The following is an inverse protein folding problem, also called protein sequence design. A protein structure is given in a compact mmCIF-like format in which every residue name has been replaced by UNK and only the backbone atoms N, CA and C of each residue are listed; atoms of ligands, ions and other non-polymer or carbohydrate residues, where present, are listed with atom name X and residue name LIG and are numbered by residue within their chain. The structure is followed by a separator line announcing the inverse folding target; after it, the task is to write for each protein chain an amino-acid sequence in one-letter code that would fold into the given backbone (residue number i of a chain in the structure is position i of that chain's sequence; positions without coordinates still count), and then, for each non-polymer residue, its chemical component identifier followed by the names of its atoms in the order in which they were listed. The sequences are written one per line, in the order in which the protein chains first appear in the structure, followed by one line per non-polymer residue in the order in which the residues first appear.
data_IF_495011944595
#
_entry.id   IF_495011944595
#
_cell.length_a   1.000
_cell.length_b   1.000
_cell.length_c   1.000
_cell.angle_alpha   90.00
_cell.angle_beta   90.00
_cell.angle_gamma   90.00
#
_symmetry.space_group_name_H-M   'P 1'
#
loop_
_entity.id
_entity.type
_entity.pdbx_description
1 polymer ?
#
# COMPACT_ATOMS: atom_id res chain seq x y z
N UNK A 1 19.12 -14.18 -16.54
CA UNK A 1 18.99 -12.59 -16.01
C UNK A 1 17.93 -11.67 -16.57
N UNK A 2 16.65 -11.55 -16.11
CA UNK A 2 15.93 -10.57 -16.36
C UNK A 2 15.57 -9.93 -15.22
N UNK A 3 15.88 -8.73 -14.78
CA UNK A 3 15.19 -7.79 -14.41
C UNK A 3 14.19 -7.35 -15.57
N UNK A 4 12.86 -6.97 -15.08
CA UNK A 4 12.33 -6.13 -16.01
C UNK A 4 10.74 -6.00 -14.84
N UNK A 5 10.83 -4.09 -14.04
CA UNK A 5 10.45 -3.29 -14.38
C UNK A 5 9.30 -3.41 -12.83
N UNK A 6 9.60 -2.82 -11.57
CA UNK A 6 8.78 -2.12 -11.08
C UNK A 6 9.12 -3.41 -9.60
N UNK A 7 10.23 -3.23 -8.83
CA UNK A 7 10.89 -3.44 -7.35
C UNK A 7 10.20 -5.10 -7.07
N UNK A 8 10.55 -6.07 -6.72
CA UNK A 8 10.11 -6.91 -6.50
C UNK A 8 9.40 -8.21 -6.79
N UNK A 9 9.87 -8.69 -7.47
CA UNK A 9 9.35 -10.69 -7.96
C UNK A 9 10.99 -11.68 -8.08
N UNK A 10 10.96 -11.57 -6.56
CA UNK A 10 12.48 -12.86 -6.46
C UNK A 10 12.26 -14.22 -6.21
N UNK A 11 10.75 -14.48 -5.74
CA UNK A 11 10.61 -15.53 -6.05
C UNK A 11 8.98 -15.82 -6.15
N UNK A 12 8.95 -16.96 -6.45
CA UNK A 12 7.55 -18.03 -7.16
C UNK A 12 6.72 -18.28 -5.69
N UNK A 13 5.77 -18.29 -5.44
CA UNK A 13 4.61 -18.23 -4.45
C UNK A 13 4.72 -19.27 -3.45
N UNK A 14 5.93 -20.44 -4.22
CA UNK A 14 6.20 -21.88 -3.17
C UNK A 14 7.89 -21.34 -2.69
N UNK A 15 8.42 -20.67 -3.30
CA UNK A 15 9.36 -20.10 -2.95
C UNK A 15 9.94 -19.49 -1.77
N UNK A 16 8.57 -18.57 -1.73
CA UNK A 16 8.16 -17.16 -0.79
C UNK A 16 7.68 -17.95 0.16
N UNK A 17 7.04 -19.01 0.46
CA UNK A 17 6.22 -19.96 1.10
C UNK A 17 7.20 -20.85 1.84
N UNK A 18 8.37 -21.31 1.34
CA UNK A 18 9.81 -21.66 2.00
C UNK A 18 10.11 -20.81 3.16
N UNK A 19 10.51 -19.44 2.07
CA UNK A 19 11.23 -17.91 2.97
C UNK A 19 10.71 -17.88 4.02
N UNK A 20 9.03 -17.53 4.20
CA UNK A 20 8.80 -17.36 5.75
C UNK A 20 8.16 -18.92 6.42
N UNK A 21 8.92 -20.02 5.93
CA UNK A 21 8.94 -20.65 7.29
C UNK A 21 10.74 -20.91 7.58
N UNK A 22 11.40 -20.90 6.89
CA UNK A 22 12.71 -20.50 7.23
C UNK A 22 13.09 -19.30 7.64
N UNK A 23 12.66 -18.49 7.70
CA UNK A 23 12.62 -16.99 8.45
C UNK A 23 11.55 -16.05 8.74
N UNK A 24 10.50 -16.66 9.93
CA UNK A 24 9.52 -16.59 10.27
C UNK A 24 9.49 -14.88 10.43
N UNK A 25 10.73 -14.20 10.68
CA UNK A 25 10.75 -12.89 11.59
C UNK A 25 11.19 -12.04 10.37
N UNK A 26 11.20 -12.45 9.43
CA UNK A 26 12.01 -11.70 7.60
C UNK A 26 10.38 -11.08 7.25
N UNK A 27 10.52 -9.83 7.75
CA UNK A 27 9.37 -8.76 7.27
C UNK A 27 9.26 -8.84 5.55
N UNK A 28 10.30 -8.28 4.75
CA UNK A 28 10.50 -8.71 3.29
C UNK A 28 10.25 -9.63 2.59
N UNK A 29 10.38 -11.14 3.31
CA UNK A 29 9.33 -12.28 2.63
C UNK A 29 8.38 -12.03 2.87
N UNK A 30 7.65 -11.92 3.63
CA UNK A 30 5.97 -11.49 3.72
C UNK A 30 5.65 -10.39 2.63
N UNK A 31 6.17 -9.32 2.62
CA UNK A 31 6.14 -8.19 1.75
C UNK A 31 5.97 -8.63 0.24
N UNK A 32 6.99 -9.77 -0.09
CA UNK A 32 7.31 -9.78 -1.32
C UNK A 32 5.99 -11.00 -1.64
N UNK A 33 5.82 -12.04 -0.48
CA UNK A 33 4.59 -12.96 -0.60
C UNK A 33 3.25 -12.32 -0.91
N UNK A 34 3.08 -11.03 -0.42
CA UNK A 34 1.72 -10.40 -0.49
C UNK A 34 1.82 -9.86 -1.56
N UNK A 35 3.00 -8.99 -2.17
CA UNK A 35 2.68 -9.13 -3.66
C UNK A 35 2.04 -9.95 -4.73
N UNK A 36 3.22 -11.24 -4.42
CA UNK A 36 2.71 -12.23 -5.48
C UNK A 36 1.23 -13.02 -5.19
N UNK A 37 0.75 -12.90 -3.83
CA UNK A 37 -1.20 -13.35 -3.78
C UNK A 37 -1.79 -12.13 -4.04
N UNK A 38 -1.47 -11.18 -3.74
CA UNK A 38 -2.36 -9.86 -4.42
C UNK A 38 -2.49 -10.15 -6.01
N UNK A 39 -1.73 -10.45 -6.60
CA UNK A 39 -1.58 -10.74 -8.24
C UNK A 39 -2.35 -11.61 -8.29
N UNK A 40 -2.16 -12.75 -8.08
CA UNK A 40 -2.91 -13.54 -7.56
C UNK A 40 -4.29 -13.66 -7.57
N UNK A 41 -5.07 -12.23 -6.79
CA UNK A 41 -6.24 -11.91 -7.09
C UNK A 41 -6.35 -12.63 -5.28
N UNK A 42 -5.63 -13.05 -4.74
CA UNK A 42 -5.83 -13.69 -3.23
C UNK A 42 -5.51 -12.46 -2.04
N UNK A 43 -6.38 -11.28 -2.06
CA UNK A 43 -6.67 -9.97 -1.52
C UNK A 43 -6.39 -10.61 -0.33
N UNK A 44 -7.19 -11.91 0.87
CA UNK A 44 -7.25 -11.81 1.75
C UNK A 44 -6.02 -12.29 2.69
N UNK A 45 -5.17 -13.40 1.37
CA UNK A 45 -3.86 -13.60 1.81
C UNK A 45 -2.73 -12.80 1.48
N UNK A 46 -3.37 -11.69 0.72
CA UNK A 46 -2.56 -10.79 0.24
C UNK A 46 -2.00 -9.86 2.22
N UNK A 47 -3.79 -9.44 2.15
CA UNK A 47 -3.83 -8.50 3.50
C UNK A 47 -3.11 -9.41 4.74
N UNK A 48 -3.23 -10.34 5.33
CA UNK A 48 -2.57 -11.19 6.11
C UNK A 48 -1.00 -11.14 5.80
N UNK A 49 -0.43 -11.19 5.01
CA UNK A 49 1.06 -11.31 4.58
C UNK A 49 1.65 -10.08 4.89
N UNK A 50 0.96 -8.49 4.54
CA UNK A 50 1.50 -6.76 4.66
C UNK A 50 1.19 -6.73 6.17
N UNK A 51 0.35 -7.16 6.87
CA UNK A 51 -0.18 -6.96 8.27
C UNK A 51 1.17 -7.70 9.17
N UNK A 52 1.91 -8.90 8.72
CA UNK A 52 2.96 -9.62 9.06
C UNK A 52 3.67 -8.72 8.87
N UNK A 53 4.41 -8.43 7.70
CA UNK A 53 5.13 -7.36 7.10
C UNK A 53 5.43 -6.01 7.81
N UNK A 54 4.54 -5.58 8.05
CA UNK A 54 4.42 -3.86 8.98
C UNK A 54 4.92 -4.54 10.66
N UNK A 55 4.28 -4.90 11.10
CA UNK A 55 4.51 -5.65 12.63
C UNK A 55 5.87 -5.99 12.48
N UNK A 56 6.40 -7.00 11.66
CA UNK A 56 8.02 -7.06 11.50
C UNK A 56 8.72 -6.01 11.51
N UNK A 57 8.37 -5.02 10.82
CA UNK A 57 9.36 -3.64 10.08
C UNK A 57 9.65 -3.69 9.19
N UNK A 58 8.88 -2.76 8.67
CA UNK A 58 9.54 -2.74 7.03
C UNK A 58 10.65 -1.21 7.22
N UNK A 59 11.39 -1.01 6.00
CA UNK A 59 11.97 0.12 5.85
C UNK A 59 10.69 0.77 5.44
N UNK A 60 11.05 2.10 5.78
CA UNK A 60 10.18 3.65 5.67
C UNK A 60 9.39 3.54 4.30
N UNK A 61 9.93 2.94 3.06
CA UNK A 61 9.34 3.65 1.69
C UNK A 61 8.66 2.21 1.46
N UNK A 62 9.02 0.99 1.82
CA UNK A 62 7.98 -0.38 1.57
C UNK A 62 7.19 -0.56 2.83
N UNK A 63 7.47 0.10 3.83
CA UNK A 63 6.33 0.43 4.58
C UNK A 63 4.69 1.31 4.03
N UNK A 64 4.93 2.02 3.43
CA UNK A 64 4.36 2.51 3.10
C UNK A 64 3.82 2.65 1.52
N UNK A 65 4.37 1.46 0.87
CA UNK A 65 3.78 0.80 -0.29
C UNK A 65 3.17 -0.51 0.11
N UNK A 66 3.46 -1.29 1.65
CA UNK A 66 2.77 -2.03 1.82
C UNK A 66 1.27 -1.85 2.63
N UNK A 67 1.02 -0.51 3.11
CA UNK A 67 0.54 0.22 3.56
C UNK A 67 -1.04 0.17 2.35
N UNK A 68 -0.33 0.36 1.46
CA UNK A 68 -1.14 1.10 0.51
C UNK A 68 -1.63 0.16 -0.38
N UNK A 69 -0.32 -1.11 -0.65
CA UNK A 69 -1.47 -2.54 -1.50
C UNK A 69 -2.64 -3.04 -0.38
N UNK A 70 -2.05 -2.86 1.18
CA UNK A 70 -2.60 -3.91 2.13
C UNK A 70 -4.35 -3.12 1.65
N UNK A 71 -4.36 -1.72 2.30
CA UNK A 71 -5.54 -0.94 1.25
C UNK A 71 -6.35 -1.44 0.25
N UNK A 72 -5.65 -1.37 -0.67
CA UNK A 72 -6.62 -1.81 -2.16
C UNK A 72 -6.87 -3.35 -2.12
N UNK A 73 -6.10 -4.38 -1.22
CA UNK A 73 -6.79 -5.40 -1.03
C UNK A 73 -7.42 -5.52 0.15
N UNK A 74 -8.00 -4.52 0.93
CA UNK A 74 -9.00 -4.26 1.97
C UNK A 74 -10.30 -3.99 1.57
N UNK A 75 -10.09 -2.67 0.04
CA UNK A 75 -11.23 -2.32 -0.42
C UNK A 75 -11.73 -3.62 -1.21
N UNK A 76 -10.82 -4.41 -1.84
CA UNK A 76 -11.31 -5.83 -2.95
C UNK A 76 -11.90 -6.47 -2.13
N UNK A 77 -11.66 -6.66 -0.45
CA UNK A 77 -12.43 -7.21 0.88
C UNK A 77 -14.05 -7.06 0.96
N UNK A 78 -14.35 -5.76 0.38
CA UNK A 78 -14.63 -5.11 1.81
C UNK A 78 -15.16 -4.23 2.45
N UNK A 79 -13.53 -4.60 3.55
CA UNK A 79 -13.14 -3.73 4.31
C UNK A 79 -12.46 -2.31 3.96
N UNK A 80 -13.80 -1.55 3.87
CA UNK A 80 -13.38 -0.03 3.79
C UNK A 80 -12.70 0.59 4.94
N UNK A 81 -13.22 0.14 6.28
CA UNK A 81 -13.06 0.57 7.53
C UNK A 81 -11.15 0.73 7.44
N UNK A 82 -10.51 -0.40 7.16
CA UNK A 82 -9.18 -1.12 7.12
C UNK A 82 -8.25 -0.15 6.29
N UNK A 83 -8.98 0.46 5.06
CA UNK A 83 -8.47 0.71 4.14
C UNK A 83 -8.34 1.80 4.76
N UNK A 84 -9.49 2.92 4.61
CA UNK A 84 -9.15 3.81 5.35
C UNK A 84 -8.14 4.35 5.95
N UNK A 85 -8.32 3.68 7.43
CA UNK A 85 -7.17 3.49 8.00
C UNK A 85 -5.62 3.06 7.14
N UNK A 86 -5.35 2.79 6.63
CA UNK A 86 -4.48 2.39 5.84
C UNK A 86 -3.82 3.59 4.98
N UNK A 87 -4.55 3.77 4.45
CA UNK A 87 -4.35 5.39 3.88
C UNK A 87 -4.18 6.41 4.73
N UNK A 88 -4.91 6.95 5.48
CA UNK A 88 -4.91 7.73 6.48
C UNK A 88 -3.39 7.53 7.33
N UNK A 89 -2.94 6.62 7.65
CA UNK A 89 -1.84 6.44 8.26
C UNK A 89 -0.80 6.95 7.08
N UNK A 90 -0.53 6.73 5.85
CA UNK A 90 0.62 7.17 4.91
C UNK A 90 0.42 8.94 4.42
N UNK A 91 -1.35 8.99 4.32
CA UNK A 91 -1.20 10.79 4.34
C UNK A 91 -0.94 11.51 5.67
N UNK A 92 -1.10 11.35 7.31
CA UNK A 92 -0.34 11.33 8.16
C UNK A 92 1.08 11.50 8.25
N UNK A 93 1.44 10.25 8.00
CA UNK A 93 2.65 10.40 7.96
C UNK A 93 3.67 11.10 6.82
N UNK A 94 2.61 11.83 5.51
CA UNK A 94 3.41 12.89 4.89
C UNK A 94 4.44 12.32 4.37
N UNK A 95 4.68 11.11 3.69
CA UNK A 95 5.90 11.05 2.87
C UNK A 95 7.15 11.73 2.19
N UNK A 96 8.07 12.11 2.26
CA UNK A 96 8.62 12.96 1.03
C UNK A 96 8.24 12.59 -0.20
N UNK A 97 8.48 11.45 -0.74
CA UNK A 97 7.91 11.14 -2.01
C UNK A 97 6.26 11.42 -1.81
N UNK A 98 6.21 12.41 -2.87
CA UNK A 98 4.88 13.41 -3.31
C UNK A 98 3.90 12.06 -3.88
N UNK A 99 4.60 11.28 -5.01
CA UNK A 99 3.79 10.06 -5.59
C UNK A 99 2.92 9.27 -4.26
N UNK A 100 3.85 8.79 -3.61
CA UNK A 100 2.99 8.15 -2.59
C UNK A 100 1.86 9.15 -2.07
N UNK A 101 2.30 9.82 -1.17
CA UNK A 101 1.32 10.98 -0.50
C UNK A 101 0.38 10.97 -1.65
N UNK A 102 -0.07 11.26 -2.83
CA UNK A 102 -0.81 12.12 -3.52
C UNK A 102 -1.87 10.42 -3.62
N UNK A 103 -0.98 9.41 -4.14
CA UNK A 103 -1.65 8.48 -4.65
C UNK A 103 -3.08 7.95 -3.07
N UNK A 104 -2.40 7.75 -1.93
CA UNK A 104 -2.45 7.67 -0.78
C UNK A 104 -3.84 8.56 -0.63
N UNK A 105 -3.86 10.16 -1.06
CA UNK A 105 -5.18 10.80 -0.85
C UNK A 105 -5.99 10.71 -2.09
N UNK A 106 -5.91 10.25 -3.10
CA UNK A 106 -6.87 9.98 -3.81
C UNK A 106 -7.15 9.05 -4.19
N UNK A 107 -7.07 7.75 -3.05
CA UNK A 107 -7.40 6.63 -2.86
C UNK A 107 -8.69 6.55 -1.46
N UNK A 108 -8.17 7.05 -0.35
CA UNK A 108 -8.63 7.61 0.66
C UNK A 108 -10.01 8.75 0.20
N UNK A 109 -9.84 9.66 -0.34
CA UNK A 109 -11.03 10.53 -0.94
C UNK A 109 -12.08 9.53 -1.43
N UNK A 110 -11.58 8.37 -2.86
CA UNK A 110 -12.31 7.84 -3.07
C UNK A 110 -12.84 7.00 -1.89
N UNK A 111 -12.49 6.65 -1.17
CA UNK A 111 -13.49 5.65 0.13
C UNK A 111 -14.46 6.61 1.21
N UNK A 112 -13.66 7.45 1.01
CA UNK A 112 -15.01 8.99 2.05
C UNK A 112 -15.70 9.34 1.20
N UNK A 113 -15.87 9.57 -0.02
CA UNK A 113 -17.07 9.44 -1.00
C UNK A 113 -18.00 8.16 -1.04
N UNK A 114 -17.44 7.66 -1.12
CA UNK A 114 -18.14 6.23 -0.42
C UNK A 114 -19.14 5.90 0.55
N UNK A 115 -18.60 6.50 2.00
CA UNK A 115 -18.90 6.41 2.90
C UNK A 115 -19.67 8.01 3.85
N UNK A 116 -19.73 8.57 2.24
CA UNK A 116 -20.53 9.75 2.69
C UNK A 116 -20.13 10.97 3.21
N UNK A 117 -18.23 10.66 3.38
CA UNK A 117 -17.94 11.65 4.05
C UNK A 117 -17.41 12.68 2.65
N UNK A 118 -18.23 13.39 2.28
CA UNK A 118 -17.69 14.58 1.52
C UNK A 118 -16.79 15.57 1.27
N UNK A 119 -16.87 16.03 2.53
CA UNK A 119 -16.48 17.10 3.26
C UNK A 119 -14.81 16.83 3.06
N UNK A 120 -14.53 16.21 4.14
CA UNK A 120 -12.97 14.57 3.95
C UNK A 120 -12.32 14.31 2.73
N UNK A 121 -13.16 13.77 1.55
CA UNK A 121 -13.08 13.62 0.50
C UNK A 121 -12.68 14.88 -0.55
N UNK A 122 -13.44 16.02 -0.54
CA UNK A 122 -12.73 17.23 -1.21
C UNK A 122 -11.33 17.57 -0.74
N UNK A 123 -11.55 17.70 0.98
CA UNK A 123 -9.76 18.03 1.50
C UNK A 123 -8.83 17.19 0.96
N UNK A 124 -9.08 16.00 0.87
CA UNK A 124 -7.76 15.19 0.00
C UNK A 124 -8.32 15.31 -1.57
N UNK A 125 -9.03 15.71 -2.17
CA UNK A 125 -8.79 15.80 -3.18
C UNK A 125 -8.00 17.34 -3.97
N UNK A 126 -8.28 18.34 -3.11
CA UNK A 126 -7.65 19.32 -3.16
C UNK A 126 -5.91 19.69 -2.69
N UNK A 127 -6.02 18.62 -1.53
CA UNK A 127 -4.28 18.32 -1.34
C UNK A 127 -3.58 17.70 -2.10
N UNK A 128 -4.41 16.26 -2.97
CA UNK A 128 -3.57 15.47 -4.29
C UNK A 128 -3.33 16.75 -5.36
N UNK A 129 -4.24 17.66 -5.49
CA UNK A 129 -4.10 18.76 -6.98
C UNK A 129 -2.76 19.35 -6.39
N UNK A 130 -2.43 19.89 -5.28
CA UNK A 130 -1.66 21.15 -4.88
C UNK A 130 -0.10 20.09 -4.86
N UNK A 131 0.16 18.68 -5.17
CA UNK A 131 0.49 18.33 -5.23
C UNK A 131 1.16 18.07 -7.04
N UNK A 132 0.15 17.96 -7.63
CA UNK A 132 0.59 18.24 -9.37
C UNK A 132 0.88 19.18 -9.43
N UNK A 133 0.39 20.68 -9.08
CA UNK A 133 0.88 22.15 -9.30
C UNK A 133 2.30 22.55 -8.11
N UNK A 134 3.22 21.35 -8.71
CA UNK A 134 4.49 22.66 -8.46
C UNK A 134 4.75 23.33 -10.11
N UNK A 135 4.25 24.31 -10.55
CA UNK A 135 4.84 24.93 -11.92
C UNK A 135 6.50 24.88 -11.27
N UNK A 136 6.88 24.91 -12.49
CA UNK A 136 8.56 25.25 -12.24
C UNK A 136 8.23 26.45 -12.72
N UNK A 137 8.85 27.15 -11.45
CA UNK A 137 9.30 28.41 -11.44
C UNK A 137 10.34 29.02 -13.04
N UNK A 138 9.95 29.52 -13.37
CA UNK A 138 10.47 31.36 -13.09
C UNK A 138 11.95 31.34 -12.72
#
# INVERSE_FOLDING_TARGET
MLKDALGSYRGSLDDLDRAVREAPRNAEAYYDRANVKSRNGNNAGAAGDYTIALELGLRMRERFLALGNRGMARVALGDVGGALSDFSEIVDASPKNRSILRTALLNRMVLRKRIGDFEGADLDYRRALSITIKKKGE
#
